data_IF_903051917438
#
_entry.id   IF_903051917438
#
_cell.length_a   1.000
_cell.length_b   1.000
_cell.length_c   1.000
_cell.angle_alpha   90.00
_cell.angle_beta   90.00
_cell.angle_gamma   90.00
#
_symmetry.space_group_name_H-M   'P 1'
#
loop_
_entity.id
_entity.type
_entity.pdbx_description
1 polymer ?
#
# COMPACT_ATOMS: atom_id res chain seq x y z
N UNK A 1 19.87 -6.31 11.43
CA UNK A 1 19.02 -5.55 10.55
C UNK A 1 17.81 -5.84 10.46
N UNK A 2 17.18 -5.99 10.86
CA UNK A 2 15.60 -6.45 10.50
C UNK A 2 14.99 -5.67 9.29
N UNK A 3 14.83 -6.10 7.87
CA UNK A 3 13.91 -5.69 6.99
C UNK A 3 12.31 -6.34 6.59
N UNK A 4 11.48 -5.47 6.95
CA UNK A 4 10.35 -6.12 6.59
C UNK A 4 9.93 -6.69 5.38
N UNK A 5 9.77 -8.06 5.42
CA UNK A 5 9.21 -8.42 3.96
C UNK A 5 8.16 -8.68 3.66
N UNK A 6 7.86 -7.38 2.61
CA UNK A 6 6.22 -6.95 2.10
C UNK A 6 6.69 -8.35 1.00
N UNK A 7 5.26 -9.04 1.15
CA UNK A 7 4.86 -10.14 -0.06
C UNK A 7 5.40 -9.69 -1.30
N UNK A 8 5.91 -10.47 -2.14
CA UNK A 8 6.48 -10.56 -3.53
C UNK A 8 5.36 -9.72 -3.97
N UNK A 9 5.71 -7.99 -4.36
CA UNK A 9 4.89 -6.99 -5.26
C UNK A 9 5.92 -6.67 -6.45
N UNK A 10 5.55 -7.22 -7.64
CA UNK A 10 5.92 -6.33 -8.73
C UNK A 10 6.47 -4.95 -8.76
N UNK A 11 7.40 -3.96 -8.56
CA UNK A 11 7.47 -2.78 -8.04
C UNK A 11 8.16 -2.49 -6.99
N UNK A 12 7.60 -3.43 -5.64
CA UNK A 12 7.96 -3.66 -4.44
C UNK A 12 9.81 -3.97 -3.81
N UNK A 13 9.10 -5.11 -3.78
CA UNK A 13 9.99 -6.51 -3.19
C UNK A 13 10.51 -7.15 -4.60
N UNK A 14 10.31 -6.88 -5.99
CA UNK A 14 11.22 -7.20 -6.81
C UNK A 14 11.92 -6.11 -7.36
N UNK A 15 12.97 -6.39 -8.00
CA UNK A 15 13.60 -4.98 -8.30
C UNK A 15 13.19 -4.64 -9.65
N UNK A 16 13.40 -3.31 -10.04
CA UNK A 16 12.83 -3.10 -11.08
C UNK A 16 14.49 -2.06 -12.14
N UNK A 17 14.26 -2.98 -13.29
CA UNK A 17 15.30 -2.49 -14.13
C UNK A 17 15.17 -1.33 -15.03
N UNK A 18 16.08 -0.34 -14.82
CA UNK A 18 16.17 0.91 -15.79
C UNK A 18 16.67 1.17 -16.82
N UNK A 19 16.64 1.05 -18.40
CA UNK A 19 17.26 0.77 -19.38
C UNK A 19 17.16 2.59 -19.68
N UNK A 20 18.44 3.82 -19.90
CA UNK A 20 18.49 4.57 -19.85
C UNK A 20 19.35 5.03 -21.72
N UNK A 21 19.16 6.21 -22.30
CA UNK A 21 19.95 7.06 -23.01
C UNK A 21 20.21 8.53 -22.08
N UNK A 22 21.66 8.74 -23.24
CA UNK A 22 21.88 10.33 -22.65
C UNK A 22 20.51 10.75 -22.86
N UNK A 23 20.71 12.14 -21.67
CA UNK A 23 19.84 12.64 -21.56
C UNK A 23 18.16 11.80 -21.15
N UNK A 24 17.59 10.63 -21.08
CA UNK A 24 17.13 10.14 -20.34
C UNK A 24 16.87 10.69 -18.83
N UNK A 25 15.60 11.52 -18.22
CA UNK A 25 15.70 12.01 -17.19
C UNK A 25 14.27 11.18 -16.39
N UNK A 26 14.45 11.16 -15.10
CA UNK A 26 13.72 10.95 -13.86
C UNK A 26 13.51 12.20 -13.26
N UNK A 27 11.82 12.59 -13.57
CA UNK A 27 11.33 13.90 -13.26
C UNK A 27 10.90 14.32 -11.66
N UNK A 28 10.71 14.86 -10.88
CA UNK A 28 10.94 15.15 -9.48
C UNK A 28 9.97 14.30 -8.76
N UNK A 29 10.15 13.35 -8.02
CA UNK A 29 9.72 12.21 -7.22
C UNK A 29 9.66 11.79 -5.57
N UNK A 30 8.77 11.72 -5.18
CA UNK A 30 8.97 11.15 -4.01
C UNK A 30 7.92 9.78 -3.87
N UNK A 31 8.37 8.76 -3.33
CA UNK A 31 7.50 7.34 -2.56
C UNK A 31 6.06 7.73 -1.70
N UNK A 32 4.97 7.82 -2.37
CA UNK A 32 3.82 8.44 -1.61
C UNK A 32 3.93 7.21 -0.02
N UNK A 33 4.60 5.79 -0.06
CA UNK A 33 4.52 5.06 1.25
C UNK A 33 5.86 5.56 2.17
N UNK A 34 6.34 6.21 1.88
CA UNK A 34 7.54 6.77 2.95
C UNK A 34 8.58 5.86 2.64
N UNK A 35 8.44 4.87 1.93
CA UNK A 35 9.74 3.58 1.23
C UNK A 35 11.08 4.41 1.06
N UNK A 36 12.20 4.09 2.20
CA UNK A 36 13.54 4.18 1.17
C UNK A 36 13.55 3.36 0.37
N UNK A 37 14.30 3.15 -0.92
CA UNK A 37 14.87 2.36 -1.92
C UNK A 37 16.46 2.80 -2.33
N UNK A 38 16.81 1.58 -2.79
CA UNK A 38 18.04 1.79 -3.34
C UNK A 38 18.16 1.09 -5.06
N UNK A 39 18.98 2.40 -5.54
CA UNK A 39 19.44 2.07 -6.58
C UNK A 39 20.76 1.71 -7.05
N UNK A 40 21.42 0.28 -8.08
CA UNK A 40 22.82 -0.02 -8.31
C UNK A 40 22.74 0.70 -9.89
N UNK A 41 23.98 1.25 -10.10
CA UNK A 41 24.17 0.98 -11.33
C UNK A 41 25.05 0.39 -12.16
N UNK A 42 24.67 -0.38 -13.13
CA UNK A 42 25.10 -1.45 -13.10
C UNK A 42 26.27 -1.85 -14.44
N UNK A 43 26.33 -0.96 -15.45
CA UNK A 43 26.71 -0.47 -16.35
C UNK A 43 26.60 0.79 -17.12
N UNK A 44 27.41 1.22 -18.19
CA UNK A 44 27.28 2.21 -18.64
C UNK A 44 27.57 3.69 -18.40
N UNK A 45 27.68 4.92 -18.66
CA UNK A 45 27.44 6.37 -18.28
C UNK A 45 27.03 6.66 -17.01
N UNK A 46 27.34 7.59 -16.62
CA UNK A 46 27.31 7.71 -15.15
C UNK A 46 25.72 8.33 -15.06
N UNK A 47 24.88 8.87 -13.99
CA UNK A 47 23.55 9.47 -13.51
C UNK A 47 24.11 9.99 -12.84
N UNK A 48 23.59 11.66 -13.41
CA UNK A 48 23.25 12.87 -12.24
C UNK A 48 22.23 13.11 -11.67
N UNK A 49 22.18 12.80 -10.30
CA UNK A 49 21.12 12.87 -9.02
C UNK A 49 20.66 14.32 -8.54
N UNK A 50 20.02 14.59 -8.09
CA UNK A 50 19.37 15.86 -7.30
C UNK A 50 18.65 14.69 -6.01
N UNK A 51 18.63 15.68 -4.83
CA UNK A 51 17.95 15.22 -3.79
C UNK A 51 17.65 16.44 -3.30
N UNK A 52 16.43 16.61 -2.63
CA UNK A 52 15.56 17.82 -1.44
C UNK A 52 15.30 16.99 -0.65
N UNK A 53 15.78 17.30 0.46
CA UNK A 53 15.48 16.65 1.86
C UNK A 53 14.11 16.69 2.42
N UNK A 54 13.57 16.05 3.12
CA UNK A 54 12.01 15.68 3.81
C UNK A 54 12.01 17.47 4.26
N UNK A 55 13.30 18.21 5.36
CA UNK A 55 13.04 19.44 5.97
C UNK A 55 12.82 20.49 4.78
N UNK A 56 13.21 20.48 3.40
CA UNK A 56 12.53 21.45 2.42
C UNK A 56 11.56 20.83 1.82
N UNK A 57 10.58 20.01 2.32
CA UNK A 57 9.33 19.82 1.98
C UNK A 57 8.56 20.96 1.29
N UNK A 58 8.55 21.33 2.57
CA UNK A 58 6.96 22.77 2.31
C UNK A 58 8.03 23.61 1.36
N UNK A 59 9.36 24.08 1.06
CA UNK A 59 9.67 25.00 0.70
C UNK A 59 9.28 24.77 -0.79
N UNK A 60 10.09 23.39 -1.29
CA UNK A 60 9.47 22.63 -2.56
C UNK A 60 8.48 22.79 -3.04
N UNK A 61 7.30 22.69 -2.10
CA UNK A 61 5.59 22.77 -2.44
C UNK A 61 5.37 24.17 -3.13
N UNK A 62 5.81 25.32 -1.85
CA UNK A 62 6.01 26.54 -2.45
C UNK A 62 6.33 26.81 -3.69
N UNK A 63 7.57 27.00 -4.36
CA UNK A 63 8.30 26.53 -4.98
C UNK A 63 7.71 26.40 -6.37
N UNK A 64 7.30 25.13 -6.34
CA UNK A 64 5.97 24.82 -7.49
C UNK A 64 5.04 25.45 -7.84
N UNK A 65 4.36 25.92 -6.31
CA UNK A 65 3.12 26.45 -6.50
C UNK A 65 3.61 27.40 -7.20
N UNK A 66 4.46 28.30 -7.04
CA UNK A 66 4.87 29.14 -7.90
C UNK A 66 5.23 29.18 -9.49
N UNK A 67 5.88 28.04 -9.72
CA UNK A 67 6.55 28.06 -10.80
C UNK A 67 5.56 27.01 -11.66
N UNK A 68 4.73 26.32 -10.95
CA UNK A 68 4.25 25.44 -12.05
C UNK A 68 3.00 24.74 -11.40
N UNK A 69 2.03 26.25 -11.27
CA UNK A 69 1.11 25.40 -10.01
C UNK A 69 0.03 24.25 -10.50
N UNK A 70 -0.13 24.28 -11.87
CA UNK A 70 -0.81 23.56 -12.52
C UNK A 70 -0.96 21.98 -12.31
N UNK A 71 0.45 21.69 -11.94
CA UNK A 71 0.80 19.96 -11.53
C UNK A 71 0.47 20.17 -10.25
N UNK A 72 0.59 20.86 -8.99
CA UNK A 72 0.22 20.88 -7.81
C UNK A 72 -1.09 20.42 -7.06
N UNK A 73 -1.64 19.41 -6.61
CA UNK A 73 -2.89 18.96 -6.07
C UNK A 73 -3.29 20.14 -5.15
N UNK A 74 -4.59 20.31 -5.02
CA UNK A 74 -4.57 20.82 -3.41
C UNK A 74 -5.24 19.34 -2.24
N UNK A 75 -4.43 18.52 -2.05
CA UNK A 75 -4.41 17.42 -1.23
C UNK A 75 -3.36 17.59 -0.59
N UNK A 76 -2.92 16.40 0.83
CA UNK A 76 -1.81 16.25 1.26
C UNK A 76 -0.85 15.57 0.56
N UNK A 77 -0.96 15.07 -0.41
CA UNK A 77 0.03 14.47 -1.21
C UNK A 77 0.05 14.76 -2.91
N UNK A 78 0.37 16.27 -2.63
CA UNK A 78 0.49 17.23 -3.85
C UNK A 78 0.98 17.34 -4.95
N UNK A 79 2.27 16.57 -4.76
CA UNK A 79 2.55 15.43 -6.31
C UNK A 79 2.94 14.47 -6.42
N UNK A 80 1.82 13.64 -6.73
CA UNK A 80 1.51 12.11 -6.89
C UNK A 80 2.18 11.32 -7.48
N UNK A 81 2.83 12.20 -8.98
CA UNK A 81 3.20 11.44 -9.94
C UNK A 81 4.73 12.16 -10.43
N UNK A 82 5.26 11.98 -10.78
CA UNK A 82 7.14 11.88 -11.64
C UNK A 82 6.56 12.82 -13.01
N UNK A 83 5.45 13.72 -13.10
CA UNK A 83 5.05 14.30 -14.47
C UNK A 83 5.78 16.05 -14.33
N UNK A 84 6.89 16.60 -13.43
CA UNK A 84 7.66 17.59 -13.19
C UNK A 84 8.86 17.70 -13.19
N UNK A 85 9.50 18.33 -13.97
CA UNK A 85 10.67 18.93 -14.14
C UNK A 85 11.04 20.33 -14.39
N UNK A 86 11.30 20.53 -13.10
CA UNK A 86 12.47 21.73 -12.99
C UNK A 86 13.45 21.83 -12.44
N UNK A 87 14.11 22.71 -13.24
CA UNK A 87 15.43 22.83 -12.70
C UNK A 87 16.01 23.37 -11.70
N UNK A 88 17.11 22.75 -11.32
CA UNK A 88 17.47 22.76 -9.69
C UNK A 88 17.93 24.09 -9.56
N UNK A 89 18.49 25.10 -10.47
CA UNK A 89 18.77 26.44 -10.25
C UNK A 89 17.68 27.10 -10.12
N UNK A 90 16.39 26.93 -10.61
CA UNK A 90 15.22 27.79 -10.46
C UNK A 90 14.77 27.30 -8.97
N UNK A 91 14.66 26.13 -8.26
CA UNK A 91 14.82 25.96 -7.42
C UNK A 91 15.53 26.58 -6.09
N UNK A 92 16.53 26.53 -6.25
CA UNK A 92 17.51 27.26 -5.33
C UNK A 92 16.97 28.64 -5.23
N UNK A 93 16.84 29.68 -6.39
CA UNK A 93 16.32 30.76 -6.29
C UNK A 93 15.03 31.08 -5.65
N UNK A 94 14.17 30.28 -5.89
CA UNK A 94 13.24 29.73 -4.39
C UNK A 94 13.36 29.39 -3.24
N UNK A 95 14.70 29.73 -3.09
CA UNK A 95 14.77 29.13 -1.48
C UNK A 95 14.85 27.55 -0.78
N UNK A 96 14.78 27.02 -2.08
CA UNK A 96 14.77 25.43 -1.80
C UNK A 96 16.35 25.01 -1.95
N UNK A 97 16.82 24.02 -0.82
CA UNK A 97 17.99 23.66 -0.45
C UNK A 97 18.09 22.26 -1.18
N UNK A 98 19.01 21.87 -1.98
CA UNK A 98 19.11 20.65 -2.58
C UNK A 98 20.78 20.24 -2.57
N UNK A 99 20.74 18.93 -2.52
CA UNK A 99 21.86 17.81 -2.85
C UNK A 99 21.99 17.17 -4.45
N UNK A 100 23.19 17.32 -4.76
CA UNK A 100 23.54 16.69 -5.98
C UNK A 100 24.68 15.52 -5.88
N UNK A 101 24.92 14.74 -6.50
CA UNK A 101 25.78 13.59 -6.73
C UNK A 101 26.03 13.14 -7.80
N UNK A 102 27.15 12.83 -8.48
CA UNK A 102 27.41 11.76 -10.10
C UNK A 102 28.02 10.59 -9.34
N UNK A 103 26.62 9.41 -9.86
CA UNK A 103 26.50 8.19 -9.21
C UNK A 103 27.08 7.37 -10.61
N UNK A 104 28.45 6.43 -10.44
CA UNK A 104 29.57 5.75 -11.36
C UNK A 104 28.90 4.29 -11.62
N UNK A 105 29.44 3.90 -12.57
CA UNK A 105 29.01 2.34 -12.55
C UNK A 105 29.57 2.15 -11.74
N UNK A 106 28.70 0.88 -10.50
CA UNK A 106 29.36 0.06 -9.78
C UNK A 106 28.98 0.97 -8.26
N UNK A 107 28.53 1.47 -8.30
CA UNK A 107 27.73 2.31 -7.13
C UNK A 107 26.28 2.38 -6.83
N UNK A 108 25.87 2.34 -5.37
CA UNK A 108 24.81 2.79 -4.70
C UNK A 108 24.17 3.79 -5.00
N UNK A 109 23.32 4.51 -4.68
CA UNK A 109 22.34 5.89 -4.51
C UNK A 109 21.05 4.80 -3.81
N UNK A 110 21.25 5.55 -2.22
CA UNK A 110 20.31 5.37 -1.39
C UNK A 110 19.27 6.16 -0.99
N UNK A 111 17.67 6.28 -1.44
CA UNK A 111 17.04 7.65 -0.93
C UNK A 111 16.27 7.20 0.08
N UNK A 112 16.70 8.15 1.01
CA UNK A 112 15.64 8.20 2.26
C UNK A 112 14.13 8.94 2.49
N UNK A 113 13.24 7.89 3.03
CA UNK A 113 11.96 8.64 3.31
C UNK A 113 11.53 10.02 3.25
N UNK A 114 10.54 10.04 2.11
CA UNK A 114 10.24 11.74 1.71
C UNK A 114 11.07 12.33 1.22
N UNK A 115 12.16 12.13 0.97
CA UNK A 115 12.87 13.05 -0.25
C UNK A 115 12.45 12.93 -1.43
N UNK A 116 12.45 13.96 -2.03
CA UNK A 116 12.21 14.45 -3.73
C UNK A 116 13.78 13.74 -4.69
N UNK A 117 13.85 13.17 -5.49
CA UNK A 117 14.92 12.97 -6.26
C UNK A 117 14.56 13.47 -7.72
N UNK A 118 15.06 13.63 -8.60
CA UNK A 118 15.48 13.81 -9.66
C UNK A 118 16.92 13.16 -10.43
N UNK A 119 16.64 12.56 -11.58
CA UNK A 119 18.11 12.09 -12.50
C UNK A 119 18.13 12.36 -13.79
N UNK A 120 18.97 12.58 -14.39
CA UNK A 120 19.51 12.33 -15.62
C UNK A 120 20.81 11.89 -15.94
N UNK A 121 20.67 10.92 -16.87
CA UNK A 121 21.55 9.82 -17.71
C UNK A 121 22.46 10.94 -18.58
N UNK A 122 23.67 10.57 -18.00
CA UNK A 122 24.99 11.31 -19.75
C UNK A 122 25.04 10.49 -20.37
N UNK A 123 24.73 8.94 -20.08
CA UNK A 123 24.63 7.91 -21.78
C UNK A 123 23.89 7.22 -21.63
N UNK A 124 23.92 5.79 -22.61
CA UNK A 124 23.85 4.68 -22.28
C UNK A 124 23.88 3.88 -20.72
N UNK A 125 22.67 3.75 -20.44
CA UNK A 125 22.63 3.13 -18.63
C UNK A 125 21.73 2.13 -18.45
N UNK A 126 22.24 1.27 -17.42
CA UNK A 126 21.64 0.09 -17.07
C UNK A 126 21.38 -0.17 -15.57
N UNK A 127 20.39 0.27 -14.71
CA UNK A 127 20.14 0.61 -13.13
C UNK A 127 19.30 -0.28 -12.48
N UNK A 128 19.20 -0.92 -11.35
CA UNK A 128 18.65 -1.46 -10.84
C UNK A 128 17.99 -1.15 -9.72
N UNK A 129 16.93 -0.66 -9.46
CA UNK A 129 15.95 -0.22 -7.73
C UNK A 129 14.89 -0.56 -7.33
N UNK A 130 15.55 -1.15 -5.95
CA UNK A 130 14.32 -1.69 -4.85
C UNK A 130 13.79 -1.14 -4.11
N UNK A 131 12.90 -0.96 -3.32
CA UNK A 131 12.13 -0.65 -2.20
C UNK A 131 12.75 -1.86 -0.84
N UNK A 132 12.70 -1.03 0.27
CA UNK A 132 13.31 -1.73 1.19
C UNK A 132 12.12 -0.88 2.28
N UNK A 133 12.11 -1.52 3.44
CA UNK A 133 11.03 -1.44 5.03
C UNK A 133 11.59 -1.62 6.08
N UNK A 134 12.12 -0.90 6.31
CA UNK A 134 13.28 -0.96 7.78
C UNK A 134 11.81 -0.48 8.71
N UNK A 135 12.11 -1.56 10.23
CA UNK A 135 11.31 -1.43 11.30
C UNK A 135 10.38 0.33 11.52
N UNK A 136 11.34 0.69 11.43
CA UNK A 136 10.99 1.98 12.14
C UNK A 136 10.02 2.84 10.74
N UNK A 137 9.80 2.26 9.53
CA UNK A 137 8.66 2.68 8.90
C UNK A 137 7.64 2.14 9.44
N UNK A 138 7.02 1.14 9.92
CA UNK A 138 6.24 0.87 10.82
C UNK A 138 5.42 2.26 11.88
N UNK A 139 5.97 2.77 12.14
CA UNK A 139 5.60 3.93 13.17
C UNK A 139 5.07 4.88 12.41
N UNK A 140 5.24 5.48 11.27
CA UNK A 140 5.01 6.25 10.04
C UNK A 140 3.73 5.88 8.88
N UNK A 141 3.85 4.37 9.28
CA UNK A 141 3.17 3.49 7.82
C UNK A 141 1.62 4.01 7.82
N UNK A 142 0.95 4.10 8.99
CA UNK A 142 -0.48 4.28 9.31
C UNK A 142 -0.98 5.43 8.53
N UNK A 143 0.20 6.77 9.13
CA UNK A 143 -0.38 7.88 8.52
C UNK A 143 0.10 8.09 6.89
N UNK A 144 0.79 7.63 6.11
CA UNK A 144 1.34 7.25 4.65
C UNK A 144 0.18 7.08 4.09
N UNK A 145 -0.31 5.83 4.53
CA UNK A 145 -2.09 4.95 3.89
C UNK A 145 -2.91 5.80 4.11
N UNK A 146 -3.39 6.61 5.06
CA UNK A 146 -4.40 7.81 5.64
C UNK A 146 -4.04 8.90 4.37
N UNK A 147 -2.73 9.29 4.02
CA UNK A 147 -2.67 10.75 3.21
C UNK A 147 -2.78 9.99 1.91
N UNK A 148 -2.25 9.00 1.24
CA UNK A 148 -2.66 8.57 0.27
C UNK A 148 -4.37 8.40 0.04
N UNK A 149 -5.19 7.57 1.01
CA UNK A 149 -6.40 7.64 0.94
C UNK A 149 -7.22 9.12 0.78
N UNK A 150 -7.01 9.91 1.62
CA UNK A 150 -7.30 10.94 1.34
C UNK A 150 -7.23 12.31 0.38
N UNK A 151 -5.81 11.79 -0.36
CA UNK A 151 -5.55 12.47 -1.77
C UNK A 151 -6.32 11.22 -2.33
N UNK A 152 -7.02 10.64 -2.45
CA UNK A 152 -7.73 9.83 -3.87
C UNK A 152 -6.26 8.78 -4.99
N UNK A 153 -4.92 8.78 -4.72
CA UNK A 153 -4.47 8.15 -4.64
C UNK A 153 -4.28 6.52 -4.62
N UNK A 154 -3.49 5.24 -5.50
CA UNK A 154 -3.88 4.79 -5.35
C UNK A 154 -2.17 3.67 -4.20
N UNK A 155 -2.51 2.60 -3.78
CA UNK A 155 -1.13 2.68 -2.97
C UNK A 155 -1.17 1.46 -3.61
N UNK A 156 0.42 1.22 -3.80
CA UNK A 156 1.30 -0.25 -4.60
C UNK A 156 1.14 -1.37 -3.93
N UNK A 157 0.60 -1.16 -2.49
CA UNK A 157 0.63 -2.62 -1.76
C UNK A 157 -0.85 -2.45 -0.69
N UNK A 158 -1.17 -3.44 -0.01
CA UNK A 158 -2.05 -3.17 0.98
C UNK A 158 -1.45 -3.49 2.61
N UNK A 159 -1.56 -1.83 3.21
CA UNK A 159 -1.00 -1.92 4.57
C UNK A 159 -1.22 -2.83 5.47
N UNK A 160 -3.01 -3.19 5.28
CA UNK A 160 -3.70 -4.06 6.15
C UNK A 160 -3.45 -5.37 5.81
N UNK A 161 -3.23 -6.09 4.66
CA UNK A 161 -2.52 -6.91 4.02
C UNK A 161 -1.28 -7.37 4.68
N UNK A 162 -0.14 -6.38 4.86
CA UNK A 162 1.14 -6.45 5.00
C UNK A 162 1.40 -6.77 6.89
N UNK A 163 0.33 -5.96 7.66
CA UNK A 163 0.25 -6.10 8.66
C UNK A 163 -0.17 -7.73 9.47
N UNK A 164 -1.40 -7.97 8.87
CA UNK A 164 -1.87 -9.29 8.94
C UNK A 164 -1.10 -10.50 8.71
N UNK A 165 -0.38 -10.32 7.21
CA UNK A 165 0.91 -11.48 7.35
C UNK A 165 1.86 -11.58 8.12
N UNK A 166 2.11 -10.12 8.38
CA UNK A 166 3.16 -10.02 9.60
C UNK A 166 3.42 -10.95 10.64
N UNK A 167 2.36 -10.50 11.31
CA UNK A 167 1.57 -11.13 12.52
C UNK A 167 1.40 -12.91 12.15
N UNK A 168 0.55 -13.07 11.46
CA UNK A 168 0.38 -14.25 11.27
C UNK A 168 1.54 -15.56 10.99
N UNK A 169 2.75 -14.97 10.09
CA UNK A 169 4.16 -15.63 10.03
C UNK A 169 4.75 -15.74 11.06
N UNK A 170 4.82 -16.97 11.66
CA UNK A 170 5.18 -18.10 12.61
C UNK A 170 7.01 -17.80 12.47
N UNK A 171 7.12 -17.11 10.81
CA UNK A 171 8.76 -17.60 10.79
C UNK A 171 9.10 -15.76 11.14
N UNK A 172 8.51 -14.93 11.11
CA UNK A 172 8.92 -13.31 11.56
C UNK A 172 9.31 -12.95 12.65
N UNK A 173 10.34 -12.18 12.49
CA UNK A 173 11.28 -11.65 13.57
C UNK A 173 10.50 -11.13 14.93
N UNK A 174 10.60 -11.19 15.81
CA UNK A 174 9.85 -11.17 16.99
C UNK A 174 9.88 -9.30 17.38
N UNK A 175 10.71 -8.48 17.29
CA UNK A 175 10.80 -7.18 17.10
C UNK A 175 9.74 -6.46 16.17
N UNK A 176 9.97 -6.79 15.16
CA UNK A 176 8.67 -6.92 13.82
C UNK A 176 7.42 -7.09 13.96
N UNK A 177 7.01 -8.04 14.62
CA UNK A 177 5.64 -8.41 15.39
C UNK A 177 5.44 -7.77 16.01
N UNK A 178 6.16 -7.62 17.36
CA UNK A 178 5.78 -6.53 18.34
C UNK A 178 5.47 -5.19 17.99
N UNK A 179 6.20 -4.81 16.73
CA UNK A 179 5.69 -3.41 16.67
C UNK A 179 4.84 -3.54 15.54
N UNK A 180 4.37 -4.48 14.61
CA UNK A 180 2.99 -4.47 14.10
C UNK A 180 1.80 -5.13 15.13
N UNK A 181 2.11 -5.85 15.69
CA UNK A 181 0.76 -6.20 16.40
C UNK A 181 0.01 -5.34 17.11
N UNK A 182 0.29 -3.98 17.91
CA UNK A 182 -0.48 -3.14 17.74
C UNK A 182 -1.49 -2.17 16.71
N UNK A 183 -0.46 -2.70 15.71
CA UNK A 183 -1.54 -1.37 14.56
C UNK A 183 -2.66 -2.90 14.16
N UNK A 184 -2.24 -4.17 13.94
CA UNK A 184 -3.10 -4.56 13.42
C UNK A 184 -4.62 -5.24 14.39
N UNK A 185 -3.83 -5.01 15.84
CA UNK A 185 -5.46 -4.54 16.90
C UNK A 185 -5.77 -3.56 16.93
N UNK A 186 -5.52 -2.39 16.26
CA UNK A 186 -6.28 -1.18 16.02
C UNK A 186 -7.34 -1.45 14.77
N UNK A 187 -6.21 -2.11 13.73
CA UNK A 187 -6.71 -2.58 12.52
C UNK A 187 -8.31 -3.11 12.50
N UNK A 188 -8.37 -4.34 13.41
CA UNK A 188 -9.24 -4.92 13.94
C UNK A 188 -10.38 -4.19 14.85
N UNK A 189 -9.94 -3.51 15.66
CA UNK A 189 -10.85 -3.13 16.15
C UNK A 189 -11.66 -1.94 15.44
N UNK A 190 -10.91 -0.62 14.94
CA UNK A 190 -11.27 -0.36 13.73
C UNK A 190 -12.19 -0.75 12.47
N UNK A 191 -11.84 -2.10 12.01
CA UNK A 191 -13.19 -2.98 11.51
C UNK A 191 -14.29 -3.28 11.97
N UNK A 192 -14.15 -3.36 13.45
CA UNK A 192 -15.03 -4.62 14.11
C UNK A 192 -16.43 -3.08 14.15
N UNK A 193 -16.12 -2.19 14.26
CA UNK A 193 -16.23 -0.71 14.67
C UNK A 193 -17.22 -0.20 13.52
N UNK A 194 -17.10 -0.44 12.35
CA UNK A 194 -17.20 0.26 11.01
C UNK A 194 -18.31 -0.90 10.72
N UNK A 195 -18.17 -2.30 10.61
CA UNK A 195 -18.87 -3.27 10.76
C UNK A 195 -20.47 -3.00 11.54
N UNK A 196 -19.94 -2.52 12.64
CA UNK A 196 -21.25 -2.38 13.23
C UNK A 196 -22.29 -1.38 12.73
N UNK A 197 -21.45 -0.30 12.52
CA UNK A 197 -22.19 0.68 11.94
C UNK A 197 -22.93 0.76 10.49
N UNK A 198 -22.58 0.07 10.10
CA UNK A 198 -23.14 -0.81 8.74
C UNK A 198 -24.18 -1.29 9.24
N UNK A 199 -24.34 -2.06 10.18
CA UNK A 199 -25.55 -3.02 10.56
C UNK A 199 -26.47 -2.07 10.90
N UNK A 200 -26.22 -0.53 11.49
CA UNK A 200 -26.85 0.24 11.67
C UNK A 200 -28.01 0.78 10.66
N UNK A 201 -27.78 0.70 9.31
CA UNK A 201 -28.03 0.96 7.93
C UNK A 201 -29.46 0.24 7.33
N UNK A 202 -29.36 -1.21 7.87
CA UNK A 202 -30.24 -2.09 7.08
C UNK A 202 -29.66 -3.41 7.15
N UNK A 203 -30.95 -4.23 6.50
CA UNK A 203 -30.33 -5.78 6.21
C UNK A 203 -28.75 -6.06 5.33
N UNK A 204 -27.65 -5.93 6.03
CA UNK A 204 -26.46 -6.43 5.54
C UNK A 204 -25.93 -8.26 4.86
N UNK A 205 -26.40 -8.52 3.88
CA UNK A 205 -25.89 -9.74 3.35
C UNK A 205 -24.58 -9.45 3.49
N UNK A 206 -24.11 -10.99 4.18
CA UNK A 206 -22.48 -11.11 4.04
C UNK A 206 -22.03 -11.86 3.03
N UNK A 207 -20.71 -11.92 2.28
CA UNK A 207 -20.68 -12.76 1.57
C UNK A 207 -18.97 -12.77 1.35
N UNK A 208 -18.54 -13.75 1.55
CA UNK A 208 -17.21 -14.17 1.92
C UNK A 208 -15.98 -14.24 0.48
N UNK A 209 -15.43 -13.09 0.76
CA UNK A 209 -14.38 -12.78 -0.67
C UNK A 209 -13.79 -14.38 -0.69
N UNK A 210 -12.78 -14.23 -2.01
CA UNK A 210 -12.10 -15.20 -2.15
C UNK A 210 -10.71 -14.80 -1.65
N UNK A 211 -9.67 -15.81 -0.70
CA UNK A 211 -8.30 -15.16 -0.05
C UNK A 211 -8.10 -15.22 -1.72
N UNK A 212 -7.03 -13.99 -2.32
CA UNK A 212 -5.77 -14.44 -3.29
C UNK A 212 -5.30 -15.75 -3.46
N UNK A 213 -5.19 -16.61 -4.02
CA UNK A 213 -4.69 -17.49 -4.10
C UNK A 213 -3.52 -17.36 -4.83
N UNK A 214 -2.32 -18.29 -3.92
CA UNK A 214 -1.25 -17.83 -4.38
C UNK A 214 -1.05 -19.23 -5.07
N UNK A 215 -1.35 -19.02 -6.29
CA UNK A 215 -1.28 -20.31 -7.46
C UNK A 215 -2.10 -20.96 -7.24
N UNK A 216 -3.42 -21.33 -8.17
CA UNK A 216 -4.23 -22.64 -9.01
C UNK A 216 -4.99 -22.00 -9.55
N UNK A 217 -4.87 -22.16 -11.14
CA UNK A 217 -5.87 -21.81 -11.92
C UNK A 217 -7.22 -22.14 -11.98
N UNK A 218 -8.02 -21.29 -12.13
CA UNK A 218 -9.32 -20.94 -12.57
C UNK A 218 -10.28 -19.59 -12.49
N UNK A 219 -10.06 -18.76 -14.24
CA UNK A 219 -10.56 -17.60 -14.00
C UNK A 219 -12.23 -17.86 -14.15
N UNK A 220 -12.74 -17.22 -12.73
CA UNK A 220 -14.00 -16.17 -13.32
C UNK A 220 -14.32 -14.91 -13.69
N UNK A 221 -14.83 -14.47 -14.19
CA UNK A 221 -14.67 -13.26 -14.85
C UNK A 221 -15.82 -12.02 -13.76
N UNK A 222 -14.73 -11.87 -12.90
CA UNK A 222 -14.85 -10.10 -12.53
C UNK A 222 -14.11 -9.23 -12.81
N UNK A 223 -13.74 -8.39 -12.84
CA UNK A 223 -12.79 -7.27 -13.10
C UNK A 223 -12.00 -6.94 -12.10
N UNK A 224 -10.61 -7.95 -12.41
CA UNK A 224 -9.93 -8.52 -11.82
C UNK A 224 -8.72 -7.77 -11.77
N UNK A 225 -8.18 -6.93 -11.27
CA UNK A 225 -6.75 -6.56 -10.67
C UNK A 225 -5.46 -7.44 -10.71
N UNK A 226 -4.61 -7.65 -11.10
CA UNK A 226 -4.00 -8.80 -11.24
C UNK A 226 -3.31 -9.92 -10.05
N UNK A 227 -3.84 -9.37 -9.23
CA UNK A 227 -3.89 -10.60 -7.48
C UNK A 227 -4.85 -10.09 -7.12
N UNK A 228 -6.14 -9.98 -7.19
CA UNK A 228 -7.46 -9.56 -6.36
C UNK A 228 -6.85 -9.05 -5.11
N UNK A 229 -6.36 -7.85 -5.37
CA UNK A 229 -6.46 -6.64 -4.88
C UNK A 229 -7.68 -6.16 -5.28
N UNK A 230 -8.53 -5.27 -4.08
CA UNK A 230 -9.79 -4.71 -4.78
C UNK A 230 -9.48 -2.92 -4.25
N UNK A 231 -10.03 -1.99 -4.98
CA UNK A 231 -10.03 -0.37 -4.75
C UNK A 231 -11.24 -0.36 -4.33
N UNK A 232 -11.14 0.60 -3.50
CA UNK A 232 -12.12 1.79 -3.25
C UNK A 232 -12.27 2.86 -4.85
N UNK A 233 -13.93 3.38 -5.10
CA UNK A 233 -14.15 3.53 -6.53
C UNK A 233 -13.98 5.57 -6.30
N UNK A 234 -14.01 5.70 -5.24
CA UNK A 234 -13.82 7.02 -4.41
C UNK A 234 -12.20 7.47 -3.90
N UNK A 235 -11.72 6.22 -2.98
CA UNK A 235 -10.58 7.17 -2.42
C UNK A 235 -9.55 6.27 -2.73
N UNK A 236 -9.53 5.24 -3.57
CA UNK A 236 -8.55 4.47 -4.30
C UNK A 236 -8.01 3.87 -3.25
N UNK A 237 -8.16 3.45 -2.23
CA UNK A 237 -7.96 2.76 -0.84
C UNK A 237 -7.75 1.41 -1.12
N UNK A 238 -6.92 0.44 -0.84
CA UNK A 238 -7.30 -1.02 -1.08
C UNK A 238 -8.35 -1.63 0.06
N UNK A 239 -9.35 -2.20 -0.64
CA UNK A 239 -9.93 -2.94 0.59
C UNK A 239 -9.84 -4.33 0.52
N UNK A 240 -8.82 -4.76 1.33
CA UNK A 240 -8.70 -5.78 1.33
C UNK A 240 -9.45 -6.74 2.64
N UNK A 241 -9.65 -5.58 4.08
CA UNK A 241 -10.37 -6.49 5.09
C UNK A 241 -11.58 -6.58 4.30
N UNK A 242 -12.61 -5.82 4.50
CA UNK A 242 -13.87 -5.48 3.50
C UNK A 242 -14.05 -4.69 2.35
N UNK A 243 -15.01 -5.27 1.76
CA UNK A 243 -15.28 -4.01 0.12
C UNK A 243 -16.79 -4.18 0.82
N UNK A 244 -17.67 -3.62 1.28
CA UNK A 244 -19.17 -2.65 0.86
C UNK A 244 -19.69 -2.70 -0.74
N UNK A 245 -20.17 -2.92 -1.31
CA UNK A 245 -20.79 -3.10 -2.90
C UNK A 245 -22.26 -2.45 -2.88
N UNK A 246 -21.90 -1.30 -3.14
CA UNK A 246 -23.57 -1.18 -3.64
C UNK A 246 -24.12 -1.40 -4.77
N UNK A 247 -25.10 -1.54 -4.70
CA UNK A 247 -26.21 -2.55 -5.83
C UNK A 247 -27.48 -1.11 -6.22
N UNK A 248 -26.98 -0.25 -6.96
CA UNK A 248 -28.10 0.94 -7.47
C UNK A 248 -28.10 0.91 -8.65
N UNK A 249 -29.31 0.15 -9.25
CA UNK A 249 -30.08 0.71 -11.01
C UNK A 249 -29.67 0.43 -11.65
N UNK A 250 -28.58 -0.26 -11.96
CA UNK A 250 -27.09 0.44 -13.22
C UNK A 250 -25.79 0.39 -12.99
N UNK A 251 -25.07 0.55 -11.63
CA UNK A 251 -23.93 0.85 -11.29
C UNK A 251 -23.43 -0.03 -10.38
N UNK A 252 -22.61 -0.65 -10.19
CA UNK A 252 -21.78 -2.07 -9.04
C UNK A 252 -20.61 -1.10 -8.96
N UNK A 253 -20.67 -0.61 -7.84
CA UNK A 253 -19.30 0.13 -7.14
C UNK A 253 -18.78 -0.67 -5.84
N UNK A 254 -16.94 -0.23 -5.84
CA UNK A 254 -16.20 -1.18 -4.79
C UNK A 254 -16.64 0.29 -3.71
N UNK A 255 -16.47 0.08 -2.25
CA UNK A 255 -16.39 1.06 -1.58
C UNK A 255 -15.84 1.05 -0.19
N UNK A 256 -15.00 2.11 0.17
CA UNK A 256 -14.53 2.25 1.92
C UNK A 256 -15.33 2.34 2.77
N UNK A 257 -15.29 1.55 3.54
CA UNK A 257 -16.29 2.04 4.94
C UNK A 257 -16.16 3.25 5.49
N UNK A 258 -14.91 4.10 4.92
CA UNK A 258 -14.31 5.71 5.38
C UNK A 258 -15.26 6.40 4.76
N UNK A 259 -15.94 5.97 4.15
CA UNK A 259 -16.58 7.25 2.82
C UNK A 259 -17.93 7.25 3.68
N UNK A 260 -18.23 8.32 4.84
CA UNK A 260 -19.28 8.61 5.23
C UNK A 260 -20.13 9.51 4.48
N UNK A 261 -19.86 9.98 3.32
CA UNK A 261 -21.11 11.15 2.46
C UNK A 261 -21.92 10.10 1.55
N UNK A 262 -21.58 8.70 1.08
CA UNK A 262 -22.96 8.21 0.56
C UNK A 262 -23.22 6.76 1.46
N UNK A 263 -23.30 6.82 2.52
CA UNK A 263 -23.54 6.20 3.59
C UNK A 263 -24.71 6.02 3.29
N UNK A 264 -25.52 7.39 3.72
CA UNK A 264 -27.48 7.88 3.81
C UNK A 264 -27.99 7.22 2.86
N UNK A 265 -27.20 6.91 1.30
CA UNK A 265 -28.47 6.30 0.16
C UNK A 265 -27.95 4.73 0.20
N UNK A 266 -27.46 4.06 1.10
CA UNK A 266 -26.83 2.86 1.06
C UNK A 266 -28.80 2.22 1.23
N UNK A 267 -29.15 1.41 0.32
CA UNK A 267 -29.94 0.31 -0.11
C UNK A 267 -29.22 -1.06 0.01
N UNK A 268 -29.02 -1.46 1.27
CA UNK A 268 -28.30 -2.56 1.80
C UNK A 268 -28.25 -3.07 1.01
N UNK A 269 -27.01 -4.26 0.64
CA UNK A 269 -26.68 -5.63 0.35
C UNK A 269 -25.53 -5.64 -0.56
N UNK A 270 -24.89 -6.53 -0.89
CA UNK A 270 -23.78 -7.20 0.37
C UNK A 270 -22.38 -6.40 0.70
N UNK A 271 -22.27 -6.77 2.41
CA UNK A 271 -20.62 -6.44 2.51
C UNK A 271 -19.84 -7.73 2.11
N UNK A 272 -18.83 -8.09 0.97
CA UNK A 272 -18.13 -8.45 1.53
C UNK A 272 -16.71 -8.53 2.19
N UNK A 273 -16.35 -9.85 3.01
CA UNK A 273 -15.11 -9.38 3.60
C UNK A 273 -14.39 -11.31 3.51
N UNK A 274 -13.13 -10.88 3.97
CA UNK A 274 -11.99 -11.81 3.82
C UNK A 274 -12.04 -12.37 5.08
N UNK A 275 -12.38 -11.76 6.24
CA UNK A 275 -12.09 -12.41 7.62
C UNK A 275 -13.64 -12.45 8.29
N UNK A 276 -13.92 -13.48 9.07
CA UNK A 276 -15.28 -13.66 9.67
C UNK A 276 -15.10 -12.56 11.19
N UNK A 277 -16.09 -12.32 11.92
CA UNK A 277 -15.59 -11.51 13.17
C UNK A 277 -14.70 -11.84 13.75
N UNK A 278 -15.15 -13.06 14.70
CA UNK A 278 -14.35 -14.29 15.27
C UNK A 278 -12.70 -14.67 14.65
N UNK A 279 -12.00 -14.84 13.42
CA UNK A 279 -10.83 -14.52 13.03
C UNK A 279 -10.44 -13.34 13.52
N UNK A 280 -10.67 -11.96 13.40
CA UNK A 280 -10.68 -11.12 13.52
C UNK A 280 -10.43 -10.77 15.07
N UNK A 281 -10.57 -11.47 15.75
CA UNK A 281 -10.47 -11.73 17.12
C UNK A 281 -9.15 -12.45 18.05
N UNK A 282 -9.20 -13.05 16.57
CA UNK A 282 -8.09 -14.46 17.01
C UNK A 282 -6.62 -13.65 17.03
N UNK A 283 -6.42 -12.85 16.70
CA UNK A 283 -4.99 -11.99 16.25
C UNK A 283 -4.34 -12.04 17.87
N UNK A 284 -4.46 -13.09 18.46
CA UNK A 284 -3.53 -13.36 20.25
C UNK A 284 -2.13 -13.57 19.83
N UNK A 285 -0.97 -13.35 19.94
CA UNK A 285 0.51 -13.31 20.22
C UNK A 285 0.34 -13.71 21.17
N UNK A 286 0.93 -15.49 21.65
CA UNK A 286 1.12 -15.76 23.18
C UNK A 286 2.93 -15.75 23.37
N UNK A 287 3.31 -15.27 24.28
CA UNK A 287 4.76 -15.24 24.37
C UNK A 287 5.49 -16.40 25.17
N UNK A 288 5.32 -17.59 24.81
CA UNK A 288 6.52 -18.45 25.82
C UNK A 288 7.36 -19.16 24.60
N UNK A 289 8.28 -19.29 24.75
CA UNK A 289 9.16 -20.13 23.95
C UNK A 289 9.66 -21.35 24.61
N UNK A 290 8.19 -21.98 24.82
CA UNK A 290 8.26 -23.86 24.86
C UNK A 290 7.67 -24.88 24.03
N UNK A 291 8.94 -24.83 23.08
CA UNK A 291 7.98 -26.37 22.38
C UNK A 291 7.56 -27.45 23.43
N UNK A 292 6.16 -27.59 22.96
CA UNK A 292 5.51 -28.24 23.47
C UNK A 292 5.49 -29.38 22.53
N UNK A 293 6.48 -30.16 22.64
CA UNK A 293 6.31 -31.90 21.60
C UNK A 293 5.22 -32.86 22.01
N UNK A 294 3.89 -32.40 21.99
CA UNK A 294 2.57 -33.20 21.73
C UNK A 294 1.94 -32.34 21.19
N UNK A 295 2.19 -31.89 19.83
CA UNK A 295 1.19 -31.78 18.87
C UNK A 295 1.02 -33.29 18.11
N UNK A 296 0.16 -34.08 19.03
CA UNK A 296 -0.45 -34.58 17.95
C UNK A 296 -1.32 -34.40 16.86
N UNK A 297 -1.38 -34.75 15.56
CA UNK A 297 -2.75 -34.36 14.62
C UNK A 297 -3.49 -33.84 14.93
N UNK A 298 -3.83 -32.21 14.66
CA UNK A 298 -5.09 -31.91 14.71
C UNK A 298 -5.55 -30.27 15.01
N UNK A 299 -4.59 -29.35 14.36
CA UNK A 299 -5.16 -27.95 13.81
C UNK A 299 -5.53 -27.59 12.43
N UNK A 300 -6.64 -28.82 12.25
CA UNK A 300 -7.33 -27.70 10.95
C UNK A 300 -7.93 -26.77 11.31
N UNK A 301 -7.79 -25.93 10.64
CA UNK A 301 -8.68 -24.63 10.68
C UNK A 301 -9.85 -25.39 10.53
N UNK A 302 -11.11 -25.74 10.65
CA UNK A 302 -12.25 -25.86 9.95
C UNK A 302 -12.64 -24.75 9.80
N UNK A 303 -12.92 -24.89 8.35
CA UNK A 303 -13.88 -23.63 7.79
C UNK A 303 -15.32 -24.38 7.47
N UNK A 304 -16.10 -23.71 8.42
CA UNK A 304 -17.41 -24.05 8.51
C UNK A 304 -17.89 -24.23 7.24
N UNK A 305 -18.14 -25.11 6.05
CA UNK A 305 -18.99 -25.13 5.47
C UNK A 305 -20.10 -25.34 5.45
N UNK A 306 -21.13 -24.71 6.13
CA UNK A 306 -22.12 -24.98 6.39
C UNK A 306 -22.68 -25.42 5.14
N UNK A 307 -23.81 -26.55 4.97
CA UNK A 307 -24.57 -27.06 4.00
C UNK A 307 -25.56 -26.29 3.64
N UNK A 308 -25.60 -25.93 1.98
CA UNK A 308 -26.71 -25.74 1.14
C UNK A 308 -28.10 -26.77 2.14
N UNK A 309 -29.31 -26.10 2.44
CA UNK A 309 -30.61 -26.90 2.41
C UNK A 309 -31.30 -25.81 1.45
N UNK A 310 -31.29 -26.43 0.20
CA UNK A 310 -32.90 -25.76 -0.52
C UNK A 310 -34.24 -25.49 0.23
N UNK A 311 -34.45 -24.66 0.01
CA UNK A 311 -35.74 -24.09 0.01
C UNK A 311 -36.23 -23.92 -1.09
N UNK A 312 -37.14 -24.57 -1.47
CA UNK A 312 -38.48 -24.76 -3.23
C UNK A 312 -39.29 -23.90 -2.19
N UNK A 313 -40.09 -23.19 -2.84
CA UNK A 313 -41.17 -22.72 -2.45
C UNK A 313 -42.59 -23.35 -2.37
N UNK A 314 -43.27 -23.21 -1.65
CA UNK A 314 -44.56 -24.37 -1.59
C UNK A 314 -45.91 -23.42 -2.03
N UNK A 315 -46.27 -23.82 -2.97
CA UNK A 315 -47.61 -23.79 -3.22
C UNK A 315 -48.44 -23.53 -2.15
#
# INVERSE_FOLDING_TARGET
>A
MGVLSIYTKKGVTVPTLHVGMVFSACCWYRDPHGLPWIEYLHTGGSKIWYGIPNSMGEHFHSALNNLVPSYCKDKELWLPSDTVMVPPNLLVENQVSLCHTVQEPGQYVIVFPKSFTSSISTGYVVSESVYFAPIYWLKTARSLFDALRKSNEPAMFSFDRLLINVVNDPKCNIEIVRQALPLAQELSSREIEKREKLYTFGEVIREKLPIPEVNRGKKKKFQQGDEGDYECDICRSSLFISMPVMFNNGANGNFSMDEETECENIFAKPSCSRYSDNSVDDITYEPDGSINDDCEENTTITCVQEHYKRCLPKT
#
